data_IF_463539265172
#
_entry.id   IF_463539265172
#
_cell.length_a   1.000
_cell.length_b   1.000
_cell.length_c   1.000
_cell.angle_alpha   90.00
_cell.angle_beta   90.00
_cell.angle_gamma   90.00
#
_symmetry.space_group_name_H-M   'P 1'
#
loop_
_entity.id
_entity.type
_entity.pdbx_description
1 polymer ?
#
# COMPACT_ATOMS: atom_id res chain seq x y z
N UNK A 1 4.70 7.75 9.07
CA UNK A 1 4.65 6.04 8.56
C UNK A 1 3.28 6.28 7.98
N UNK A 2 3.77 5.23 6.69
CA UNK A 2 2.84 4.99 5.45
C UNK A 2 2.68 3.36 5.56
N UNK A 3 1.05 3.32 5.32
CA UNK A 3 1.26 1.87 4.35
C UNK A 3 0.85 1.81 2.97
N UNK A 4 1.16 0.55 2.00
CA UNK A 4 0.25 0.37 0.78
C UNK A 4 0.12 -1.26 0.97
N UNK A 5 -1.25 -1.27 0.20
CA UNK A 5 -1.93 -2.21 0.18
C UNK A 5 -1.87 -2.23 -1.43
N UNK A 6 -1.20 -3.53 -2.01
CA UNK A 6 -1.86 -4.35 -3.22
C UNK A 6 -1.91 -5.55 -3.36
N UNK A 7 -3.55 -5.73 -3.53
CA UNK A 7 -3.77 -6.88 -3.86
C UNK A 7 -5.06 -6.87 -5.08
N UNK A 8 -4.45 -7.51 -6.55
CA UNK A 8 -4.96 -7.35 -7.96
C UNK A 8 -6.03 -7.87 -7.87
N UNK A 9 -5.93 -8.84 -7.03
CA UNK A 9 -7.10 -10.07 -6.82
C UNK A 9 -8.30 -10.32 -5.92
N UNK A 10 -8.22 -9.10 -5.69
CA UNK A 10 -9.04 -8.68 -4.23
C UNK A 10 -10.10 -7.30 -4.85
N UNK A 11 -11.50 -6.91 -5.44
CA UNK A 11 -11.70 -6.31 -5.14
C UNK A 11 -11.64 -4.73 -4.97
N UNK A 12 -11.12 -3.96 -5.67
CA UNK A 12 -11.01 -2.28 -5.35
C UNK A 12 -11.61 -2.11 -4.13
N UNK A 13 -12.80 -1.85 -3.44
CA UNK A 13 -13.94 -1.83 -2.90
C UNK A 13 -13.65 -2.52 -1.62
N UNK A 14 -13.42 -3.80 -1.59
CA UNK A 14 -12.71 -4.31 0.05
C UNK A 14 -11.66 -3.97 0.19
N UNK A 15 -10.59 -3.68 -1.00
CA UNK A 15 -9.27 -2.97 -0.54
C UNK A 15 -9.86 -1.70 0.44
N UNK A 16 -10.49 -0.90 -0.15
CA UNK A 16 -11.15 0.21 0.44
C UNK A 16 -11.30 -0.14 2.19
N UNK A 17 -12.33 -0.86 2.09
CA UNK A 17 -13.07 -1.42 2.86
C UNK A 17 -12.11 -1.54 4.58
N UNK A 18 -11.17 -2.23 3.95
CA UNK A 18 -10.41 -2.79 4.95
C UNK A 18 -9.39 -1.43 5.00
N UNK A 19 -8.94 -0.31 4.10
CA UNK A 19 -8.23 0.57 4.62
C UNK A 19 -9.12 1.41 5.59
N UNK A 20 -10.69 1.44 5.33
CA UNK A 20 -11.45 2.61 6.01
C UNK A 20 -11.14 2.13 7.77
N UNK A 21 -11.44 0.67 7.72
CA UNK A 21 -11.57 -0.02 9.10
C UNK A 21 -10.44 0.72 9.78
N UNK A 22 -8.77 0.79 9.22
CA UNK A 22 -7.66 0.87 9.97
C UNK A 22 -7.58 2.33 10.29
N UNK A 23 -7.70 3.10 9.12
CA UNK A 23 -7.81 4.83 9.34
C UNK A 23 -8.45 5.50 8.28
N UNK A 24 -8.99 6.87 8.49
CA UNK A 24 -10.04 7.74 7.28
C UNK A 24 -8.73 7.94 6.50
N UNK A 25 -7.89 8.01 6.99
CA UNK A 25 -6.57 8.58 5.78
C UNK A 25 -5.85 7.80 5.27
N UNK A 26 -6.60 7.75 3.94
CA UNK A 26 -5.72 7.00 3.02
C UNK A 26 -6.24 7.40 1.47
N UNK A 27 -5.60 6.97 0.91
CA UNK A 27 -5.83 7.81 -1.34
C UNK A 27 -5.72 6.48 -1.81
N UNK A 28 -6.94 6.22 -2.96
CA UNK A 28 -6.62 5.61 -3.73
C UNK A 28 -5.93 5.68 -5.22
N UNK A 29 -4.38 5.12 -5.41
CA UNK A 29 -4.18 5.39 -6.46
C UNK A 29 -4.17 3.92 -7.66
N UNK A 30 -5.15 4.14 -8.50
CA UNK A 30 -5.53 2.42 -9.08
C UNK A 30 -5.58 1.13 -7.94
N UNK A 31 -4.79 0.24 -8.47
CA UNK A 31 -5.32 -0.56 -7.62
C UNK A 31 -4.34 -0.41 -5.92
N UNK A 32 -3.47 0.36 -6.08
CA UNK A 32 -2.86 0.26 -5.07
C UNK A 32 -3.65 1.28 -4.11
N UNK A 33 -3.77 1.14 -2.67
CA UNK A 33 -3.98 2.57 -1.49
C UNK A 33 -3.04 2.45 -0.70
N UNK A 34 -3.29 3.56 -0.55
CA UNK A 34 -1.93 4.09 0.28
C UNK A 34 -2.83 4.81 1.93
N UNK A 35 -1.97 4.18 2.94
CA UNK A 35 -2.79 4.42 4.25
C UNK A 35 -1.59 5.65 5.02
N UNK A 36 -2.33 6.68 5.23
CA UNK A 36 -1.59 7.22 6.76
C UNK A 36 -1.65 6.92 8.20
N UNK A 37 -0.20 5.44 8.30
CA UNK A 37 -0.53 4.77 9.62
C UNK A 37 -0.08 6.15 10.77
N UNK A 38 0.18 6.58 10.39
CA UNK A 38 0.73 8.08 11.73
C UNK A 38 -0.42 7.62 12.85
N UNK A 39 0.21 7.41 14.34
CA UNK A 39 -0.75 7.22 15.22
C UNK A 39 -1.61 6.01 15.35
N UNK A 40 -1.32 5.25 14.53
CA UNK A 40 -1.93 3.50 14.27
C UNK A 40 -1.20 2.50 15.51
N UNK A 41 0.06 3.11 15.99
CA UNK A 41 0.80 1.91 16.33
C UNK A 41 -0.06 2.12 17.98
N UNK A 42 -0.75 3.24 18.33
CA UNK A 42 -1.27 3.38 19.34
C UNK A 42 -2.64 1.75 19.51
N UNK A 43 -2.92 1.61 18.53
CA UNK A 43 -3.97 0.99 18.41
C UNK A 43 -3.71 -0.61 17.82
N UNK A 44 -2.60 -0.65 17.03
CA UNK A 44 -2.22 -2.04 16.35
C UNK A 44 -0.93 -2.41 16.85
N UNK A 45 0.11 -1.58 17.58
CA UNK A 45 1.18 -1.65 18.25
C UNK A 45 2.48 -1.65 16.77
N UNK A 46 3.50 -2.20 17.37
CA UNK A 46 4.37 -1.56 15.71
C UNK A 46 4.29 -1.65 15.19
N UNK A 47 5.01 -1.24 13.87
CA UNK A 47 5.10 -1.80 11.86
C UNK A 47 4.90 -2.99 11.70
N UNK A 48 5.45 -4.09 12.44
CA UNK A 48 5.09 -5.30 11.76
C UNK A 48 3.50 -5.58 12.66
N UNK A 49 3.44 -5.29 13.45
CA UNK A 49 1.93 -5.81 14.08
C UNK A 49 0.91 -5.01 13.04
N UNK A 50 1.36 -3.75 12.91
CA UNK A 50 0.21 -3.15 11.78
C UNK A 50 0.09 -3.82 10.58
N UNK A 51 0.85 -4.39 10.19
CA UNK A 51 1.38 -5.17 8.67
C UNK A 51 0.99 -6.15 8.35
N UNK A 52 0.96 -6.95 9.61
CA UNK A 52 0.35 -8.40 9.95
C UNK A 52 -1.22 -8.14 10.33
N UNK A 53 -1.85 -7.18 10.81
CA UNK A 53 -3.40 -7.20 11.14
C UNK A 53 -3.89 -6.57 9.36
N UNK A 54 -3.02 -6.18 8.73
CA UNK A 54 -3.94 -5.83 7.65
C UNK A 54 -3.46 -6.63 6.65
N UNK A 55 -2.38 -7.37 6.44
CA UNK A 55 -2.15 -8.87 5.74
C UNK A 55 -3.32 -9.66 5.88
N UNK A 56 -4.06 -9.72 7.39
CA UNK A 56 -4.58 -10.48 7.51
C UNK A 56 -6.38 -10.12 7.32
N UNK A 57 -6.42 -8.92 7.42
CA UNK A 57 -7.60 -8.37 7.06
C UNK A 57 -7.56 -8.82 5.11
N UNK A 58 -6.62 -8.22 4.07
CA UNK A 58 -6.59 -8.33 3.41
C UNK A 58 -7.26 -10.07 2.70
N UNK A 59 -6.27 -10.97 3.51
CA UNK A 59 -6.46 -12.21 3.27
C UNK A 59 -8.05 -12.92 3.33
N UNK A 60 -8.72 -12.13 4.28
CA UNK A 60 -10.56 -12.87 4.11
C UNK A 60 -10.85 -12.39 3.23
N UNK A 61 -10.66 -11.35 2.14
CA UNK A 61 -11.14 -11.15 0.95
C UNK A 61 -10.42 -11.42 -0.59
N UNK A 62 -9.30 -12.57 -0.11
CA UNK A 62 -8.76 -13.35 -1.00
C UNK A 62 -9.28 -14.27 -1.61
N UNK A 63 -9.28 -14.78 -2.73
CA UNK A 63 -9.80 -16.18 -3.44
C UNK A 63 -8.97 -17.30 -3.07
N UNK A 64 -7.44 -16.96 -2.62
CA UNK A 64 -6.56 -17.79 -2.18
C UNK A 64 -5.60 -17.96 -3.33
N UNK A 65 -5.79 -17.18 -4.77
CA UNK A 65 -4.77 -17.36 -5.32
C UNK A 65 -3.80 -16.68 -5.81
N UNK A 66 -3.82 -15.43 -4.89
CA UNK A 66 -1.99 -14.78 -4.74
C UNK A 66 -2.45 -13.87 -3.44
N UNK A 67 -0.94 -13.64 -2.86
CA UNK A 67 -1.37 -13.26 -1.67
C UNK A 67 -1.00 -11.78 -1.86
N UNK A 68 -1.93 -10.95 -0.66
CA UNK A 68 -2.07 -9.71 -0.85
C UNK A 68 -0.58 -9.12 -0.58
N UNK A 69 -0.27 -8.10 -1.14
CA UNK A 69 1.08 -7.16 -0.20
C UNK A 69 0.97 -5.91 0.20
N UNK A 70 1.63 -6.15 1.39
CA UNK A 70 1.30 -5.17 2.05
C UNK A 70 3.01 -4.41 2.43
N UNK A 71 3.16 -3.15 2.31
CA UNK A 71 4.39 -2.74 2.63
C UNK A 71 4.25 -1.31 3.83
N UNK A 72 5.37 -1.22 4.75
CA UNK A 72 5.02 -0.21 5.39
C UNK A 72 6.30 0.48 5.98
N UNK A 73 6.49 1.79 5.33
CA UNK A 73 7.54 2.92 5.94
C UNK A 73 7.82 3.82 6.06
N UNK A 74 8.52 4.45 5.85
CA UNK A 74 8.29 5.84 6.29
C UNK A 74 7.85 6.81 5.57
N UNK A 75 7.68 6.64 4.32
CA UNK A 75 7.19 7.76 3.03
C UNK A 75 6.76 7.35 2.54
N UNK A 76 5.43 7.91 2.20
CA UNK A 76 4.41 6.83 0.93
C UNK A 76 4.99 6.71 0.21
N UNK A 77 5.61 7.08 -0.70
CA UNK A 77 6.18 6.25 -1.90
C UNK A 77 7.17 5.31 -1.73
N UNK A 78 8.34 5.26 -0.49
CA UNK A 78 9.04 3.83 -0.25
C UNK A 78 7.85 2.66 -0.08
N UNK A 79 6.99 3.06 0.54
CA UNK A 79 5.38 2.10 0.79
C UNK A 79 4.80 1.97 -0.21
N UNK A 80 4.42 2.57 -1.23
CA UNK A 80 4.36 2.15 -2.45
C UNK A 80 4.99 1.48 -3.42
N UNK A 81 5.90 1.95 -3.61
CA UNK A 81 7.46 0.99 -4.65
C UNK A 81 7.64 -0.41 -4.07
N UNK A 82 7.76 -0.45 -2.25
CA UNK A 82 7.94 -1.74 -1.69
C UNK A 82 6.50 -2.40 -2.53
N UNK A 83 5.44 -2.16 -2.01
CA UNK A 83 4.56 -3.16 -1.84
C UNK A 83 4.33 -3.51 -3.62
N UNK A 84 4.64 -2.67 -4.82
CA UNK A 84 4.78 -3.25 -6.27
C UNK A 84 6.06 -4.26 -6.44
N UNK A 85 6.99 -4.23 -5.62
CA UNK A 85 8.03 -4.40 -6.24
C UNK A 85 8.02 -5.76 -5.07
N UNK A 86 7.75 -5.86 -4.01
CA UNK A 86 7.94 -7.13 -2.90
C UNK A 86 6.87 -7.63 -2.75
N UNK A 87 6.79 -9.39 -2.98
CA UNK A 87 5.62 -9.91 -2.12
C UNK A 87 6.04 -9.73 -1.42
N UNK A 88 4.25 -10.47 -0.21
CA UNK A 88 4.05 -10.10 0.67
C UNK A 88 4.16 -9.35 1.97
N UNK A 89 4.34 -8.97 2.93
CA UNK A 89 4.50 -8.68 3.87
C UNK A 89 5.93 -7.50 4.08
N UNK A 90 6.25 -6.79 3.91
CA UNK A 90 7.47 -5.95 3.89
C UNK A 90 7.39 -4.94 4.81
N UNK A 91 8.04 -4.64 5.83
CA UNK A 91 8.35 -3.55 6.42
C UNK A 91 9.75 -2.92 6.69
N UNK A 92 9.91 -1.52 6.48
CA UNK A 92 11.54 -0.66 6.43
C UNK A 92 11.16 0.40 7.53
N UNK A 93 12.52 0.09 8.32
CA UNK A 93 12.58 0.92 9.71
C UNK A 93 12.75 2.06 8.90
N UNK A 94 11.99 3.64 9.73
CA UNK A 94 13.02 4.73 9.18
C UNK A 94 15.07 4.78 8.93
N UNK A 95 15.00 5.34 7.94
CA UNK A 95 16.46 5.25 7.37
C UNK A 95 17.02 3.71 6.39
N UNK A 96 16.20 3.16 6.51
CA UNK A 96 16.45 2.08 5.73
C UNK A 96 16.00 1.55 4.24
N UNK A 97 14.91 2.75 4.06
CA UNK A 97 14.19 2.82 2.48
C UNK A 97 14.98 2.40 1.70
N UNK A 98 16.65 3.60 1.75
CA UNK A 98 16.99 3.35 -0.03
C UNK A 98 17.66 2.06 0.25
N UNK A 99 17.87 1.38 0.91
CA UNK A 99 18.68 -0.25 1.13
C UNK A 99 17.47 -1.11 0.37
N UNK A 100 16.08 -0.88 1.17
CA UNK A 100 15.18 -1.96 0.95
C UNK A 100 14.70 -1.45 -0.40
N UNK A 101 14.87 -0.31 -1.05
CA UNK A 101 14.51 -0.07 -2.67
C UNK A 101 15.56 -0.56 -3.84
N UNK A 102 16.75 -0.48 -3.22
CA UNK A 102 18.10 -0.60 -4.36
C UNK A 102 17.71 -1.40 -4.76
N UNK A 103 17.29 -3.08 -4.63
CA UNK A 103 17.00 -3.99 -5.55
C UNK A 103 16.18 -4.16 -6.19
N UNK A 104 15.17 -2.71 -6.40
CA UNK A 104 13.58 -3.15 -6.68
C UNK A 104 14.23 -2.41 -8.49
N UNK A 105 13.85 -3.11 -9.66
CA UNK A 105 13.86 -2.26 -10.81
C UNK A 105 13.22 -1.20 -11.00
N UNK A 106 13.75 -0.80 -12.54
CA UNK A 106 13.16 0.52 -12.77
C UNK A 106 11.90 0.67 -13.30
N UNK A 107 11.46 -0.93 -13.31
CA UNK A 107 10.31 -0.95 -13.85
C UNK A 107 8.88 -0.84 -13.00
N UNK A 108 9.21 -1.20 -11.85
CA UNK A 108 8.61 -0.66 -10.52
C UNK A 108 8.09 0.71 -10.54
N UNK A 109 9.57 1.57 -10.39
CA UNK A 109 9.02 2.85 -10.34
C UNK A 109 8.36 3.53 -11.58
N UNK A 110 8.42 2.59 -12.66
CA UNK A 110 7.73 3.55 -13.86
C UNK A 110 6.04 2.77 -13.67
N UNK A 111 6.11 1.76 -12.92
CA UNK A 111 4.30 1.40 -12.68
C UNK A 111 3.88 2.19 -11.79
N UNK A 112 4.72 2.63 -10.96
CA UNK A 112 3.94 3.42 -9.87
C UNK A 112 4.37 5.11 -10.48
N UNK A 113 4.90 5.25 -11.53
CA UNK A 113 4.48 6.48 -11.82
C UNK A 113 3.19 6.60 -12.87
N UNK A 114 3.45 5.72 -13.13
CA UNK A 114 2.05 5.46 -14.55
C UNK A 114 0.95 5.31 -13.53
N UNK A 115 0.23 4.82 -12.65
CA UNK A 115 -0.61 4.56 -11.93
C UNK A 115 -1.23 5.83 -10.94
N UNK A 116 0.40 6.79 -10.65
CA UNK A 116 -0.32 8.50 -10.30
C UNK A 116 -0.99 8.62 -11.31
N UNK A 117 -0.07 8.53 -12.68
CA UNK A 117 -1.14 9.64 -13.75
C UNK A 117 -2.32 9.52 -13.89
N UNK A 118 -2.75 7.92 -14.06
CA UNK A 118 -4.22 7.61 -14.37
C UNK A 118 -4.74 8.25 -13.06
N UNK A 119 -4.36 7.92 -12.12
CA UNK A 119 -5.26 8.08 -11.07
C UNK A 119 -5.38 9.69 -10.89
N UNK A 120 -4.89 10.49 -11.13
CA UNK A 120 -4.92 12.10 -11.05
C UNK A 120 -5.73 12.24 -12.60
N UNK A 121 -5.74 11.53 -13.45
CA UNK A 121 -6.25 11.86 -14.48
C UNK A 121 -7.75 11.74 -14.35
N UNK A 122 -7.77 10.28 -13.76
CA UNK A 122 -9.31 10.10 -13.40
C UNK A 122 -10.08 10.89 -12.28
N UNK A 123 -9.23 11.26 -11.31
CA UNK A 123 -9.96 12.22 -10.37
C UNK A 123 -10.14 13.98 -10.89
N UNK A 124 -9.76 14.19 -11.91
CA UNK A 124 -9.85 15.94 -12.39
C UNK A 124 -11.49 15.59 -12.99
N UNK A 125 -12.10 16.67 -12.63
CA UNK A 125 -13.44 16.65 -12.93
C UNK A 125 -13.74 17.35 -14.87
N UNK A 126 -13.89 16.06 -15.33
CA UNK A 126 -14.14 16.18 -16.96
C UNK A 126 -14.91 17.38 -17.25
N UNK A 127 -14.56 17.88 -18.24
CA UNK A 127 -15.83 19.16 -18.87
C UNK A 127 -15.41 20.57 -17.95
N UNK A 128 -14.66 20.31 -17.09
CA UNK A 128 -14.70 21.78 -16.54
C UNK A 128 -14.07 22.69 -16.81
#
# INVERSE_FOLDING_TARGET
MFAALFAPSIPAAAIIDVARAFTPRFEQVGPLVLLDAGGLSRLFGNAQELGTHLSEALAKHGTGASTPRVAIASTQTAAALLALGRPGLTVVEPGQEEKALAPLSVSVLDRYETLKELSASAREPSGE
#
